data_IF_518428027666
#
_entry.id   IF_518428027666
#
_cell.length_a   1.000
_cell.length_b   1.000
_cell.length_c   1.000
_cell.angle_alpha   90.00
_cell.angle_beta   90.00
_cell.angle_gamma   90.00
#
_symmetry.space_group_name_H-M   'P 1'
#
loop_
_entity.id
_entity.type
_entity.pdbx_description
1 polymer ?
#
# COMPACT_ATOMS: atom_id res chain seq x y z
N UNK A 1 -43.23 -47.31 -0.66
CA UNK A 1 -41.45 -47.10 -0.75
C UNK A 1 -41.61 -45.72 -1.13
N UNK A 2 -40.33 -44.93 -0.18
CA UNK A 2 -39.46 -44.03 -0.86
C UNK A 2 -38.40 -44.01 -0.69
N UNK A 3 -37.67 -44.29 -1.55
CA UNK A 3 -36.04 -44.24 -1.95
C UNK A 3 -35.69 -43.34 -1.34
N UNK A 4 -34.66 -43.15 -0.40
CA UNK A 4 -33.36 -41.98 0.46
C UNK A 4 -32.19 -41.95 -0.43
N UNK A 5 -32.14 -40.59 -1.34
CA UNK A 5 -31.22 -40.51 -1.82
C UNK A 5 -29.87 -40.32 -0.97
N UNK A 6 -28.50 -40.69 -1.27
CA UNK A 6 -27.57 -40.17 -0.01
C UNK A 6 -27.15 -38.91 -0.21
N UNK A 7 -27.26 -38.02 0.74
CA UNK A 7 -27.09 -36.94 0.57
C UNK A 7 -25.15 -37.10 0.92
N UNK A 8 -24.36 -36.90 -0.39
CA UNK A 8 -23.20 -36.51 -0.15
C UNK A 8 -23.31 -35.03 -0.14
N UNK A 9 -22.78 -34.89 1.51
CA UNK A 9 -21.95 -34.26 2.22
C UNK A 9 -20.63 -34.20 2.06
N UNK A 10 -19.61 -33.99 0.63
CA UNK A 10 -18.48 -33.86 0.71
C UNK A 10 -17.98 -32.46 1.18
N UNK A 11 -18.35 -32.14 2.28
CA UNK A 11 -17.65 -31.05 2.82
C UNK A 11 -15.60 -31.13 2.93
N UNK A 12 -15.32 -31.21 1.59
CA UNK A 12 -13.41 -31.20 1.59
C UNK A 12 -13.09 -30.20 2.06
N UNK A 13 -12.18 -30.30 3.09
CA UNK A 13 -11.74 -29.40 4.09
C UNK A 13 -10.49 -28.60 2.68
N UNK A 14 -11.50 -27.65 1.96
CA UNK A 14 -10.65 -27.16 0.99
C UNK A 14 -10.06 -26.02 1.72
N UNK A 15 -8.45 -26.19 1.69
CA UNK A 15 -7.37 -25.16 1.89
C UNK A 15 -8.38 -23.24 2.41
N UNK A 16 -8.68 -23.13 3.00
CA UNK A 16 -9.47 -21.42 2.85
C UNK A 16 -8.59 -20.74 1.92
N UNK A 17 -8.73 -20.21 0.84
CA UNK A 17 -8.49 -19.66 -0.17
C UNK A 17 -8.84 -17.98 0.16
N UNK A 18 -8.13 -17.26 -0.08
CA UNK A 18 -8.23 -16.41 0.75
C UNK A 18 -8.42 -15.42 -0.71
N UNK A 19 -8.90 -14.84 -1.22
CA UNK A 19 -9.16 -13.92 -1.92
C UNK A 19 -9.61 -12.29 -1.98
N UNK A 20 -8.70 -11.69 -2.98
CA UNK A 20 -8.76 -10.06 -2.64
C UNK A 20 -9.05 -9.53 -4.43
N UNK A 21 -10.26 -8.63 -3.94
CA UNK A 21 -10.55 -8.04 -5.42
C UNK A 21 -10.62 -6.73 -5.39
N UNK A 22 -10.30 -5.96 -6.01
CA UNK A 22 -10.36 -4.23 -6.27
C UNK A 22 -9.96 -3.80 -7.50
N UNK A 23 -10.88 -2.40 -7.97
CA UNK A 23 -10.52 -1.84 -8.99
C UNK A 23 -9.67 -0.66 -8.93
N UNK A 24 -8.34 -0.64 -9.41
CA UNK A 24 -7.41 0.06 -9.94
C UNK A 24 -8.13 1.62 -10.48
N UNK A 25 -8.75 1.57 -11.51
CA UNK A 25 -9.73 2.77 -12.04
C UNK A 25 -11.22 2.23 -12.17
N UNK A 26 -11.63 3.05 -12.67
CA UNK A 26 -13.12 3.47 -13.46
C UNK A 26 -12.98 2.23 -14.30
N UNK A 27 -12.55 2.36 -15.30
CA UNK A 27 -12.39 1.79 -16.25
C UNK A 27 -11.92 0.45 -16.64
N UNK A 28 -11.00 -0.04 -15.44
CA UNK A 28 -10.52 -1.14 -15.60
C UNK A 28 -11.06 -2.27 -15.00
N UNK A 29 -11.30 -3.31 -15.78
CA UNK A 29 -11.82 -4.95 -14.73
C UNK A 29 -11.35 -4.71 -13.45
N UNK A 30 -11.68 -5.50 -12.70
CA UNK A 30 -11.12 -5.64 -11.78
C UNK A 30 -10.09 -6.55 -11.17
N UNK A 31 -9.29 -6.36 -10.91
CA UNK A 31 -7.89 -6.71 -10.52
C UNK A 31 -8.34 -7.94 -9.18
N UNK A 32 -7.98 -9.14 -9.70
CA UNK A 32 -7.95 -10.69 -8.20
C UNK A 32 -6.95 -10.96 -7.98
N UNK A 33 -7.24 -11.26 -7.14
CA UNK A 33 -6.06 -11.90 -6.27
C UNK A 33 -6.12 -13.28 -5.59
N UNK A 34 -5.16 -13.97 -5.97
CA UNK A 34 -6.23 -15.42 -4.72
C UNK A 34 -4.74 -16.06 -4.44
N UNK A 35 -4.82 -16.37 -3.14
CA UNK A 35 -3.82 -17.16 -2.19
C UNK A 35 -3.98 -18.91 -2.14
N UNK A 36 -3.59 -19.51 -2.82
CA UNK A 36 -3.40 -20.83 -3.42
C UNK A 36 -2.28 -21.75 -3.20
N UNK A 37 -2.54 -23.09 -2.73
CA UNK A 37 -1.50 -23.64 -2.11
C UNK A 37 -0.18 -23.65 -3.22
N UNK A 38 -0.29 -23.45 -4.39
CA UNK A 38 0.76 -23.63 -5.51
C UNK A 38 1.28 -22.02 -5.30
N UNK A 39 0.79 -20.99 -5.23
CA UNK A 39 1.48 -19.35 -4.92
C UNK A 39 0.50 -18.38 -4.86
N UNK A 40 0.70 -17.57 -5.51
CA UNK A 40 -0.01 -16.12 -5.60
C UNK A 40 -0.92 -16.47 -6.93
N UNK A 41 -1.67 -16.26 -7.03
CA UNK A 41 -2.81 -16.16 -8.50
C UNK A 41 -3.13 -14.73 -8.76
N UNK A 42 -2.95 -14.48 -9.38
CA UNK A 42 -3.57 -12.91 -10.12
C UNK A 42 -4.23 -12.54 -11.71
N UNK A 43 -4.81 -12.14 -11.51
CA UNK A 43 -5.49 -11.70 -12.28
C UNK A 43 -5.87 -10.05 -13.05
N UNK A 44 -5.15 -9.50 -14.01
CA UNK A 44 -5.42 -7.98 -14.02
C UNK A 44 -5.47 -8.01 -15.48
N UNK A 45 -6.87 -7.23 -15.80
CA UNK A 45 -7.18 -7.24 -16.81
C UNK A 45 -7.36 -8.95 -18.19
N UNK A 46 -6.86 -8.50 -19.27
CA UNK A 46 -6.46 -9.92 -19.74
C UNK A 46 -5.01 -10.56 -19.44
N UNK A 47 -4.76 -10.75 -18.54
CA UNK A 47 -3.09 -10.89 -18.06
C UNK A 47 -3.50 -12.18 -17.16
N UNK A 48 -3.43 -12.78 -16.82
CA UNK A 48 -3.30 -13.58 -15.76
C UNK A 48 -1.77 -14.74 -15.33
N UNK A 49 -1.46 -15.38 -14.00
CA UNK A 49 -0.60 -15.78 -13.91
C UNK A 49 -0.75 -16.55 -12.22
N UNK A 50 0.24 -17.50 -11.96
CA UNK A 50 0.58 -17.89 -10.55
C UNK A 50 2.39 -17.49 -10.48
N UNK A 51 2.41 -17.03 -9.25
CA UNK A 51 4.08 -16.45 -8.52
C UNK A 51 3.92 -17.94 -7.44
N UNK A 52 4.46 -18.73 -7.23
CA UNK A 52 5.15 -19.39 -6.64
C UNK A 52 5.39 -18.68 -5.61
N UNK A 53 5.06 -18.43 -4.54
CA UNK A 53 5.82 -18.11 -2.85
C UNK A 53 7.24 -18.11 -2.54
N UNK A 54 8.20 -18.75 -3.09
CA UNK A 54 9.24 -19.13 -3.24
C UNK A 54 9.92 -17.79 -4.12
N UNK A 55 9.80 -17.84 -5.58
CA UNK A 55 9.75 -17.09 -6.73
C UNK A 55 9.72 -15.39 -6.45
N UNK A 56 9.35 -15.18 -5.53
CA UNK A 56 8.52 -14.03 -5.22
C UNK A 56 9.81 -13.25 -4.83
N UNK A 57 10.42 -12.54 -5.43
CA UNK A 57 11.83 -11.71 -5.19
C UNK A 57 11.88 -10.42 -4.36
N UNK A 58 10.39 -9.43 -4.22
CA UNK A 58 10.51 -8.68 -3.01
C UNK A 58 9.15 -8.08 -3.12
N UNK A 59 8.61 -7.33 -1.92
CA UNK A 59 7.68 -7.08 -1.63
C UNK A 59 7.87 -5.86 -0.69
N UNK A 60 7.19 -4.52 -1.25
CA UNK A 60 7.36 -3.27 -1.14
C UNK A 60 6.31 -2.48 -0.37
N UNK A 61 5.92 -2.24 0.93
CA UNK A 61 4.53 -1.87 2.05
C UNK A 61 4.88 -0.36 1.30
N UNK A 62 4.27 0.31 1.25
CA UNK A 62 4.30 1.74 0.90
C UNK A 62 2.82 2.78 1.68
N UNK A 63 2.53 3.78 1.89
CA UNK A 63 1.34 4.36 2.26
C UNK A 63 1.63 5.77 1.48
N UNK A 64 0.23 5.26 0.24
CA UNK A 64 0.20 6.37 -0.94
C UNK A 64 -1.35 6.99 -0.90
N UNK A 65 -1.21 8.38 0.11
CA UNK A 65 -2.27 8.66 0.49
C UNK A 65 -3.27 9.85 -1.13
N UNK A 66 -4.38 10.04 -1.30
CA UNK A 66 -4.81 10.40 -2.55
C UNK A 66 -5.89 11.66 -1.53
N UNK A 67 -6.13 12.59 -2.69
CA UNK A 67 -7.46 13.53 -2.30
C UNK A 67 -8.71 13.34 -1.86
N UNK A 68 -9.44 12.36 -2.63
CA UNK A 68 -10.56 11.30 -2.00
C UNK A 68 -9.97 10.36 -1.19
N UNK A 69 -8.92 9.77 -0.60
CA UNK A 69 -8.97 8.52 0.47
C UNK A 69 -7.01 9.19 0.87
N UNK A 70 -7.26 9.08 2.38
CA UNK A 70 -6.33 9.70 2.84
C UNK A 70 -5.62 8.57 3.62
N UNK A 71 -6.60 7.47 3.63
CA UNK A 71 -5.97 6.14 4.00
C UNK A 71 -6.03 4.98 2.82
N UNK A 72 -4.37 5.20 1.91
CA UNK A 72 -4.69 4.24 1.19
C UNK A 72 -3.23 3.74 1.56
N UNK A 73 -3.20 2.19 1.24
CA UNK A 73 -1.81 1.48 1.37
C UNK A 73 -1.76 0.83 -0.37
N UNK A 74 -0.65 0.27 -0.14
CA UNK A 74 0.09 -0.60 -1.53
C UNK A 74 1.14 -1.01 -0.87
N UNK A 75 0.98 -2.59 -1.63
CA UNK A 75 1.26 -4.05 -1.49
C UNK A 75 2.75 -3.79 -3.65
N UNK A 76 3.48 -3.50 -3.67
CA UNK A 76 3.98 -3.97 -4.48
C UNK A 76 4.93 -5.34 -4.66
N UNK A 77 4.41 -6.29 -5.70
CA UNK A 77 5.09 -7.09 -5.18
C UNK A 77 5.65 -7.57 -6.55
N UNK A 78 7.14 -7.98 -6.52
CA UNK A 78 8.13 -8.69 -7.55
C UNK A 78 8.44 -10.28 -7.91
N UNK A 79 7.98 -10.39 -8.91
CA UNK A 79 9.04 -11.74 -9.35
C UNK A 79 10.22 -11.29 -9.85
N UNK A 80 11.27 -12.04 -10.18
CA UNK A 80 12.48 -11.65 -11.28
C UNK A 80 11.93 -12.20 -12.32
N UNK A 81 12.15 -11.45 -13.88
CA UNK A 81 11.93 -11.72 -14.96
C UNK A 81 10.73 -11.72 -15.63
N UNK A 82 9.31 -11.62 -14.54
CA UNK A 82 8.12 -11.59 -14.85
C UNK A 82 7.48 -10.26 -14.63
N UNK A 83 8.15 -8.89 -14.03
CA UNK A 83 7.87 -7.73 -13.45
C UNK A 83 7.09 -7.68 -12.26
N UNK A 84 6.47 -6.45 -12.23
CA UNK A 84 5.64 -6.36 -10.64
C UNK A 84 4.39 -6.42 -11.33
N UNK A 85 3.45 -6.37 -9.80
CA UNK A 85 1.88 -6.33 -9.47
C UNK A 85 1.93 -5.75 -8.44
N UNK A 86 0.62 -4.57 -8.38
CA UNK A 86 -0.11 -3.77 -7.34
C UNK A 86 -0.78 -3.75 -6.44
N UNK A 87 -0.72 -4.35 -5.19
CA UNK A 87 -2.01 -4.62 -4.76
C UNK A 87 -2.65 -3.33 -3.69
N UNK A 88 -3.84 -2.69 -3.62
CA UNK A 88 -4.25 -1.38 -3.17
C UNK A 88 -5.31 -1.78 -1.98
N UNK A 89 -5.28 -1.24 -1.08
CA UNK A 89 -6.33 -0.89 0.39
C UNK A 89 -7.46 -0.55 -0.52
N UNK A 90 -7.79 -0.04 -1.54
CA UNK A 90 -9.07 1.19 -2.15
C UNK A 90 -9.36 0.58 -3.67
N UNK A 91 -10.67 0.62 -3.70
CA UNK A 91 -11.46 0.20 -4.72
C UNK A 91 -12.45 1.17 -5.21
N UNK A 92 -12.01 1.76 -6.68
CA UNK A 92 -13.05 2.64 -7.04
C UNK A 92 -14.43 2.17 -7.61
N UNK A 93 -15.35 2.88 -6.74
CA UNK A 93 -16.80 2.67 -6.79
C UNK A 93 -17.56 3.24 -8.09
N UNK A 94 -17.08 4.95 -7.88
CA UNK A 94 -17.64 5.99 -9.10
C UNK A 94 -16.26 6.85 -8.93
N UNK A 95 -16.96 7.84 -10.36
CA UNK A 95 -15.80 8.88 -10.66
C UNK A 95 -15.73 10.04 -9.27
N UNK A 96 -15.80 9.73 -7.67
CA UNK A 96 -15.52 10.58 -6.98
C UNK A 96 -15.64 9.63 -5.95
N UNK A 97 -15.93 8.49 -6.03
CA UNK A 97 -15.78 7.96 -4.84
C UNK A 97 -14.85 5.90 -4.48
N UNK A 98 -14.02 6.01 -3.97
CA UNK A 98 -13.03 5.75 -3.55
C UNK A 98 -13.31 4.91 -1.90
N UNK A 99 -13.31 3.14 -2.07
CA UNK A 99 -13.84 2.95 -1.16
C UNK A 99 -12.58 2.04 -0.12
N UNK A 100 -12.40 1.94 0.61
CA UNK A 100 -11.26 1.29 1.64
C UNK A 100 -11.94 0.02 1.90
N UNK A 101 -10.91 -0.82 1.84
CA UNK A 101 -11.14 -2.49 1.94
C UNK A 101 -9.95 -3.00 3.14
N UNK A 102 -9.98 -2.33 4.30
CA UNK A 102 -8.69 -2.11 5.14
C UNK A 102 -8.85 -3.36 5.55
N UNK A 103 -9.34 -4.03 5.88
CA UNK A 103 -9.57 -5.73 6.90
C UNK A 103 -9.60 -6.49 5.81
N UNK A 104 -9.85 -6.28 4.56
CA UNK A 104 -9.29 -7.61 3.64
C UNK A 104 -8.34 -7.55 3.09
N UNK A 105 -7.44 -6.48 3.02
CA UNK A 105 -6.42 -6.03 2.77
C UNK A 105 -5.50 -6.21 3.53
N UNK A 106 -5.38 -6.22 4.76
CA UNK A 106 -4.37 -6.67 5.61
C UNK A 106 -4.71 -8.00 5.88
N UNK A 107 -5.68 -8.44 5.88
CA UNK A 107 -5.88 -10.14 5.96
C UNK A 107 -5.18 -11.01 4.85
N UNK A 108 -5.23 -10.44 3.68
CA UNK A 108 -4.56 -10.49 2.46
C UNK A 108 -3.24 -10.85 2.43
N UNK A 109 -2.67 -9.38 3.06
CA UNK A 109 -1.37 -9.07 3.26
C UNK A 109 -0.44 -9.77 4.30
N UNK A 110 -1.32 -9.78 4.90
CA UNK A 110 -0.72 -11.14 6.10
C UNK A 110 -0.93 -12.41 6.02
N UNK A 111 -1.92 -13.04 5.79
CA UNK A 111 -1.63 -14.37 4.95
C UNK A 111 -0.40 -14.45 3.90
N UNK A 112 -0.19 -13.53 2.74
CA UNK A 112 0.60 -13.73 1.93
C UNK A 112 1.80 -13.81 2.58
N UNK A 113 2.27 -13.15 3.14
CA UNK A 113 3.60 -13.25 4.52
C UNK A 113 3.57 -14.54 5.32
N UNK A 114 2.93 -14.86 5.45
CA UNK A 114 2.49 -16.43 6.22
C UNK A 114 2.72 -17.11 5.15
N UNK A 115 2.47 -17.47 4.34
CA UNK A 115 2.58 -18.58 2.96
C UNK A 115 3.61 -18.27 2.37
N UNK A 116 4.53 -16.98 2.27
CA UNK A 116 5.79 -16.89 1.59
C UNK A 116 6.64 -17.61 2.78
N UNK A 117 6.47 -17.07 4.00
CA UNK A 117 7.32 -17.52 5.09
C UNK A 117 7.61 -19.19 5.13
N UNK A 118 6.22 -19.86 5.15
CA UNK A 118 6.14 -21.65 5.10
C UNK A 118 6.81 -22.07 3.74
N UNK A 119 6.80 -21.20 2.92
CA UNK A 119 7.67 -21.87 1.61
C UNK A 119 9.13 -21.28 1.48
N UNK A 120 9.79 -20.94 2.59
CA UNK A 120 11.08 -20.67 2.45
C UNK A 120 11.72 -19.85 2.13
N UNK A 121 10.70 -18.70 1.10
CA UNK A 121 10.84 -17.57 0.63
C UNK A 121 11.90 -16.28 0.91
N UNK A 122 13.25 -15.80 0.05
CA UNK A 122 14.03 -15.58 0.42
C UNK A 122 13.80 -13.57 0.14
N UNK A 123 12.62 -13.37 0.00
CA UNK A 123 12.25 -12.07 -0.89
C UNK A 123 12.78 -10.66 0.01
N UNK A 124 12.85 -10.13 -0.53
CA UNK A 124 13.07 -8.59 0.06
C UNK A 124 12.03 -8.17 0.53
N UNK A 125 11.67 -7.93 1.82
CA UNK A 125 10.83 -7.01 2.84
C UNK A 125 11.08 -6.09 2.67
N UNK A 126 10.51 -4.48 2.09
CA UNK A 126 10.37 -3.19 2.21
C UNK A 126 9.89 -2.68 2.44
N UNK A 127 9.92 -1.69 3.28
CA UNK A 127 8.58 -0.62 4.05
C UNK A 127 8.79 1.06 3.26
N UNK A 128 7.94 1.60 3.06
CA UNK A 128 8.00 3.08 2.74
C UNK A 128 8.41 2.83 1.07
N UNK A 129 8.75 4.19 1.12
CA UNK A 129 9.15 4.64 -0.74
C UNK A 129 10.00 4.48 -0.84
N UNK A 130 11.35 4.55 -2.13
CA UNK A 130 12.54 4.25 -2.52
C UNK A 130 13.25 5.21 -1.85
N UNK A 131 14.35 4.88 -1.67
CA UNK A 131 15.45 5.74 -0.98
C UNK A 131 16.07 6.46 -1.55
N UNK A 132 15.98 6.86 -2.88
CA UNK A 132 16.00 8.13 -3.61
C UNK A 132 14.72 8.85 -4.00
N UNK A 133 13.65 8.57 -3.72
CA UNK A 133 12.41 9.09 -3.53
C UNK A 133 12.68 9.96 -2.69
N UNK A 134 12.36 8.99 -1.09
CA UNK A 134 12.57 9.49 0.09
C UNK A 134 13.71 10.77 0.36
N UNK A 135 14.86 10.72 -0.15
CA UNK A 135 15.39 11.62 -0.25
C UNK A 135 15.78 12.86 -0.81
N UNK A 136 14.83 13.01 -2.14
CA UNK A 136 14.42 13.78 -3.02
C UNK A 136 13.82 14.13 -2.04
N UNK A 137 12.11 13.86 -1.70
CA UNK A 137 11.13 14.19 -0.82
C UNK A 137 11.86 15.17 -0.12
N UNK A 138 12.79 14.48 1.01
CA UNK A 138 12.91 15.33 2.09
C UNK A 138 14.02 16.76 1.72
N UNK A 139 14.81 16.33 0.78
CA UNK A 139 15.55 17.50 0.19
C UNK A 139 14.92 18.58 -0.17
N UNK A 140 13.67 18.65 -0.91
CA UNK A 140 12.62 19.17 -1.29
C UNK A 140 11.83 20.05 -0.19
N UNK A 141 11.36 19.14 0.93
CA UNK A 141 11.00 19.99 1.91
C UNK A 141 11.83 20.81 2.92
N UNK A 142 13.16 20.56 2.95
CA UNK A 142 14.27 20.79 3.50
C UNK A 142 14.41 22.76 2.65
N UNK A 143 14.51 22.35 1.53
CA UNK A 143 14.47 23.53 0.53
C UNK A 143 13.49 24.38 0.73
N UNK A 144 12.04 23.90 0.86
CA UNK A 144 11.19 24.99 1.70
C UNK A 144 11.26 25.38 2.43
N UNK A 145 11.87 24.84 3.57
CA UNK A 145 11.54 25.17 4.66
C UNK A 145 13.02 26.76 4.80
N UNK A 146 13.65 26.33 4.45
CA UNK A 146 15.11 27.62 4.00
C UNK A 146 14.42 28.38 3.76
N UNK A 147 13.42 28.62 2.43
CA UNK A 147 12.85 29.52 1.91
C UNK A 147 11.98 30.23 2.38
N UNK A 148 10.98 29.70 3.35
CA UNK A 148 10.02 30.40 4.05
C UNK A 148 10.67 30.63 5.47
N UNK A 149 12.02 30.04 5.78
CA UNK A 149 12.27 31.17 6.79
C UNK A 149 13.04 32.70 6.31
N UNK A 150 13.46 32.52 5.35
CA UNK A 150 14.05 33.55 4.72
C UNK A 150 12.87 34.20 4.53
N UNK A 151 11.80 34.36 3.81
CA UNK A 151 10.50 34.95 3.64
C UNK A 151 10.11 35.26 4.59
N UNK A 152 10.72 34.76 5.89
CA UNK A 152 9.53 35.20 7.51
C UNK A 152 10.58 36.20 8.13
N UNK A 153 11.76 35.76 7.41
CA UNK A 153 13.12 36.73 8.47
C UNK A 153 12.80 37.97 7.86
N UNK A 154 12.64 38.42 6.42
CA UNK A 154 12.22 39.41 5.51
C UNK A 154 11.05 40.44 6.49
N UNK A 155 9.82 39.33 6.57
CA UNK A 155 8.51 39.90 6.65
C UNK A 155 8.38 40.38 8.18
N UNK A 156 9.87 40.20 8.99
CA UNK A 156 9.57 40.54 10.47
C UNK A 156 10.54 41.44 10.22
N UNK A 157 11.45 41.93 9.27
CA UNK A 157 12.25 43.26 9.59
C UNK A 157 12.25 44.50 8.47
N UNK A 158 10.68 44.05 7.60
CA UNK A 158 10.15 44.87 6.76
C UNK A 158 8.65 45.11 7.74
N UNK A 159 8.16 44.79 8.71
CA UNK A 159 7.35 45.09 10.10
C UNK A 159 6.02 44.53 9.24
N UNK A 160 6.27 43.56 8.31
CA UNK A 160 4.72 42.76 7.67
C UNK A 160 3.88 41.69 8.46
N UNK A 161 4.18 42.12 9.77
CA UNK A 161 3.38 41.15 10.80
C UNK A 161 2.00 40.52 9.68
N UNK A 162 0.75 40.82 9.28
CA UNK A 162 0.16 40.23 8.65
C UNK A 162 0.59 38.81 7.61
N UNK A 163 1.62 39.43 6.54
CA UNK A 163 1.89 38.58 5.88
C UNK A 163 3.29 37.07 6.89
N UNK A 164 3.90 37.44 8.01
CA UNK A 164 4.67 36.59 8.83
C UNK A 164 3.77 35.91 9.77
N UNK A 165 2.45 36.11 10.30
CA UNK A 165 1.30 35.64 10.68
C UNK A 165 0.96 33.99 9.78
N UNK A 166 0.15 34.65 8.10
CA UNK A 166 0.13 33.83 7.19
C UNK A 166 1.33 32.45 7.02
N UNK A 167 2.74 33.08 6.77
CA UNK A 167 3.80 32.38 6.29
C UNK A 167 3.72 30.83 7.83
N UNK A 168 3.60 31.71 8.92
CA UNK A 168 3.69 30.69 10.16
C UNK A 168 2.84 29.76 10.14
N UNK A 169 0.95 30.31 9.33
CA UNK A 169 -0.07 29.35 9.74
C UNK A 169 0.05 28.45 8.55
N UNK A 170 0.70 28.57 7.66
CA UNK A 170 1.26 27.94 6.06
C UNK A 170 2.57 26.79 6.38
N UNK A 171 2.98 27.24 7.33
CA UNK A 171 4.31 26.24 7.70
C UNK A 171 3.77 25.25 8.67
N UNK A 172 3.04 25.65 9.95
CA UNK A 172 1.89 24.45 10.68
C UNK A 172 1.46 23.71 10.03
N UNK A 173 0.62 23.96 8.73
CA UNK A 173 -0.38 23.38 8.15
C UNK A 173 0.40 22.73 7.04
N UNK A 174 2.00 22.64 6.46
CA UNK A 174 2.63 22.35 5.52
C UNK A 174 3.30 20.82 6.29
N UNK A 175 3.65 21.47 7.78
CA UNK A 175 4.52 19.99 9.02
C UNK A 175 3.44 18.59 9.01
N UNK A 176 2.01 19.83 9.55
CA UNK A 176 1.19 18.55 9.79
C UNK A 176 0.89 17.52 8.65
N UNK A 177 0.62 18.18 7.29
CA UNK A 177 0.30 17.44 6.12
C UNK A 177 1.23 16.45 5.71
N UNK A 178 2.60 16.93 5.35
CA UNK A 178 3.90 16.59 4.61
C UNK A 178 4.79 15.36 5.75
N UNK A 179 4.41 16.27 6.94
CA UNK A 179 4.93 15.18 8.02
C UNK A 179 4.65 13.75 8.54
N UNK A 180 3.33 13.27 8.37
CA UNK A 180 2.76 12.47 8.86
C UNK A 180 3.34 11.34 7.29
N UNK A 181 3.30 11.69 6.29
CA UNK A 181 3.53 10.93 4.79
C UNK A 181 5.04 10.71 4.75
N UNK A 182 5.70 11.67 5.14
CA UNK A 182 7.31 11.10 5.29
C UNK A 182 7.41 10.42 6.46
N UNK A 183 6.87 10.98 7.71
CA UNK A 183 7.10 9.52 8.90
C UNK A 183 6.74 8.28 8.77
N UNK A 184 5.61 8.13 7.70
CA UNK A 184 5.24 6.99 7.23
C UNK A 184 5.88 6.30 6.60
N UNK A 185 6.32 6.73 5.19
CA UNK A 185 6.80 6.03 4.31
C UNK A 185 8.74 6.45 3.97
N UNK A 186 9.32 6.41 5.40
CA UNK A 186 10.56 6.82 5.62
C UNK A 186 11.29 4.71 5.33
N UNK A 187 12.11 4.71 4.44
CA UNK A 187 12.31 3.26 3.96
C UNK A 187 13.15 2.95 5.18
N UNK A 188 12.22 1.21 5.03
CA UNK A 188 12.69 0.56 5.99
C UNK A 188 12.74 -1.01 5.67
N UNK A 189 13.42 -1.71 6.01
CA UNK A 189 13.82 -3.15 6.20
C UNK A 189 12.54 -4.15 6.91
N UNK A 190 11.54 -5.50 7.20
CA UNK A 190 10.81 -5.62 7.57
C UNK A 190 11.10 -7.37 7.98
N UNK A 191 10.51 -8.04 8.44
CA UNK A 191 10.92 -9.34 8.50
C UNK A 191 9.41 -9.94 8.27
N UNK A 192 8.91 -11.13 8.27
CA UNK A 192 7.72 -11.72 7.95
C UNK A 192 6.87 -11.65 9.25
N UNK A 193 7.66 -11.61 10.25
CA UNK A 193 7.15 -12.12 11.82
C UNK A 193 7.04 -10.47 12.04
N UNK A 194 7.27 -9.31 11.67
CA UNK A 194 7.06 -8.15 12.00
C UNK A 194 6.59 -7.20 11.01
N UNK A 195 5.48 -6.76 10.28
CA UNK A 195 4.89 -6.31 9.35
C UNK A 195 4.40 -5.26 10.09
N UNK A 196 5.13 -4.22 9.32
CA UNK A 196 5.08 -2.42 9.76
C UNK A 196 3.56 -1.77 10.05
N UNK A 197 2.89 -1.74 10.90
CA UNK A 197 1.68 -1.49 11.13
C UNK A 197 1.28 -0.04 10.73
N UNK A 198 2.30 0.39 10.72
CA UNK A 198 2.02 1.99 10.13
C UNK A 198 1.80 2.09 8.46
N UNK A 199 2.50 0.52 7.81
CA UNK A 199 1.94 0.77 5.68
C UNK A 199 0.97 -0.53 6.10
N UNK A 200 0.49 -0.97 6.95
CA UNK A 200 -0.98 -1.71 6.53
C UNK A 200 -2.28 -0.73 7.31
N UNK A 201 -3.28 -0.62 6.72
CA UNK A 201 -4.76 -0.06 7.28
C UNK A 201 -5.19 -0.35 8.52
#
# INVERSE_FOLDING_TARGET
MPTSLPNQAREGEGARTISYVYKASLISSAYQFELTDSGLSWRIGRRSGVWPYADIASIRLSYRPMSMQARRFRADIERAGEGRIAILSTTWQTVSLMTPQDQGYRAFITELHRRMRAAGSKASLTGGIGTVTYATAVTMVALLAIVMIGLLGRALMTFEFTGALFLVGMAGWFVWTIGGFIKRNRPRRYSFDQLPDALLP
#
